data_IF_181825708598
#
_entry.id   IF_181825708598
#
_cell.length_a   1.000
_cell.length_b   1.000
_cell.length_c   1.000
_cell.angle_alpha   90.00
_cell.angle_beta   90.00
_cell.angle_gamma   90.00
#
_symmetry.space_group_name_H-M   'P 1'
#
loop_
_entity.id
_entity.type
_entity.pdbx_description
1 polymer ?
#
# COMPACT_ATOMS: atom_id res chain seq x y z
N UNK A 1 -12.43 27.34 -74.15
CA UNK A 1 -12.13 28.84 -74.39
C UNK A 1 -12.85 30.02 -73.73
N UNK A 2 -12.37 30.34 -73.04
CA UNK A 2 -13.16 30.98 -71.27
C UNK A 2 -13.21 32.55 -71.91
N UNK A 3 -14.38 32.76 -71.38
CA UNK A 3 -14.60 34.40 -70.82
C UNK A 3 -14.55 34.74 -69.29
N UNK A 4 -13.59 36.16 -69.43
CA UNK A 4 -13.77 36.83 -68.08
C UNK A 4 -14.95 37.94 -67.73
N UNK A 5 -14.98 38.47 -66.94
CA UNK A 5 -14.55 38.87 -65.70
C UNK A 5 -15.46 39.37 -64.89
N UNK A 6 -15.24 39.70 -63.59
CA UNK A 6 -15.71 41.69 -62.88
C UNK A 6 -16.05 40.99 -61.51
N UNK A 7 -15.70 41.95 -60.76
CA UNK A 7 -15.62 42.65 -59.24
C UNK A 7 -16.15 43.53 -59.14
N UNK A 8 -17.15 43.64 -57.55
CA UNK A 8 -17.94 45.06 -57.45
C UNK A 8 -18.11 44.58 -56.08
N UNK A 9 -16.94 45.22 -54.92
CA UNK A 9 -17.40 46.83 -54.19
C UNK A 9 -18.14 46.64 -53.31
N UNK A 10 -18.09 47.03 -51.97
CA UNK A 10 -18.39 47.47 -50.48
C UNK A 10 -18.30 48.81 -51.27
N UNK A 11 -19.32 49.56 -49.90
CA UNK A 11 -19.17 49.91 -48.66
C UNK A 11 -20.73 50.03 -47.96
N UNK A 12 -20.58 50.77 -46.96
CA UNK A 12 -19.87 51.35 -45.19
C UNK A 12 -20.77 51.77 -44.38
N UNK A 13 -20.57 51.29 -42.92
CA UNK A 13 -21.15 52.64 -41.86
C UNK A 13 -22.85 53.04 -41.32
N UNK A 14 -22.78 52.99 -40.17
CA UNK A 14 -23.14 53.83 -39.85
C UNK A 14 -23.25 53.01 -38.09
N UNK A 15 -23.05 53.27 -36.89
CA UNK A 15 -22.59 54.54 -36.34
C UNK A 15 -24.01 54.97 -34.69
N UNK A 16 -23.93 54.92 -33.51
CA UNK A 16 -23.71 55.99 -32.30
C UNK A 16 -25.44 56.13 -31.72
N UNK A 17 -25.16 56.38 -30.61
CA UNK A 17 -25.65 57.00 -29.64
C UNK A 17 -26.62 56.11 -28.51
N UNK A 18 -26.78 56.72 -26.72
CA UNK A 18 -26.18 57.50 -26.22
C UNK A 18 -27.21 57.53 -25.19
N UNK A 19 -26.50 57.56 -23.81
CA UNK A 19 -26.85 58.00 -22.24
C UNK A 19 -28.43 58.63 -22.00
N UNK A 20 -29.13 58.07 -20.69
CA UNK A 20 -29.32 59.67 -20.01
C UNK A 20 -30.36 58.33 -18.68
N UNK A 21 -29.98 59.11 -17.51
CA UNK A 21 -30.22 58.87 -16.24
C UNK A 21 -31.99 58.99 -15.95
N UNK A 22 -32.31 58.36 -14.88
CA UNK A 22 -33.09 59.11 -13.65
C UNK A 22 -32.71 58.41 -12.58
N UNK A 23 -32.78 59.08 -11.13
CA UNK A 23 -33.14 59.25 -10.19
C UNK A 23 -34.51 59.36 -9.50
N UNK A 24 -34.50 58.39 -8.47
CA UNK A 24 -35.77 59.25 -7.88
C UNK A 24 -34.64 59.48 -6.42
N UNK A 25 -34.92 60.35 -5.34
CA UNK A 25 -35.20 60.70 -3.88
C UNK A 25 -36.34 60.92 -3.35
N UNK A 26 -36.48 60.00 -2.16
CA UNK A 26 -37.52 60.53 -1.33
C UNK A 26 -38.50 59.51 -0.05
N UNK A 27 -37.44 59.72 1.12
CA UNK A 27 -38.17 59.61 2.33
C UNK A 27 -37.85 58.57 2.98
N UNK A 28 -38.13 58.55 4.34
CA UNK A 28 -37.85 57.73 5.45
C UNK A 28 -39.44 57.63 6.25
N UNK A 29 -39.45 56.18 6.56
CA UNK A 29 -39.75 55.91 7.56
C UNK A 29 -40.67 54.91 7.74
N UNK A 30 -40.52 53.22 8.08
CA UNK A 30 -41.31 52.74 9.54
C UNK A 30 -40.13 51.86 9.51
N UNK A 31 -39.65 51.01 11.03
CA UNK A 31 -39.08 50.01 11.22
C UNK A 31 -39.61 48.84 11.06
N UNK A 32 -39.21 47.99 10.50
CA UNK A 32 -39.54 46.43 11.08
C UNK A 32 -38.45 45.55 11.50
N UNK A 33 -37.54 46.02 12.51
CA UNK A 33 -36.81 44.43 12.79
C UNK A 33 -36.60 43.30 12.06
N UNK A 34 -35.22 42.97 11.09
CA UNK A 34 -34.95 41.52 10.83
C UNK A 34 -33.64 41.54 10.77
N UNK A 35 -33.38 41.10 11.85
CA UNK A 35 -31.76 41.27 12.25
C UNK A 35 -30.93 39.91 11.05
N UNK A 36 -30.51 40.35 9.91
CA UNK A 36 -30.32 39.90 9.10
C UNK A 36 -28.64 39.99 8.89
N UNK A 37 -27.99 38.98 8.73
CA UNK A 37 -26.65 38.75 8.14
C UNK A 37 -25.29 39.70 9.07
N UNK A 38 -24.32 38.74 9.95
CA UNK A 38 -22.82 39.26 10.08
C UNK A 38 -22.11 39.70 9.09
N UNK A 39 -21.40 40.55 9.24
CA UNK A 39 -20.72 41.31 7.62
C UNK A 39 -19.52 40.05 7.43
N UNK A 40 -19.33 38.99 7.63
CA UNK A 40 -18.73 37.75 7.62
C UNK A 40 -19.45 37.18 6.47
N UNK A 41 -20.69 37.08 5.39
CA UNK A 41 -21.34 36.64 4.48
C UNK A 41 -21.37 37.48 3.63
N UNK A 42 -20.44 38.44 3.45
CA UNK A 42 -20.37 38.71 1.79
C UNK A 42 -19.08 38.54 1.18
N UNK A 43 -19.80 37.70 -0.07
CA UNK A 43 -19.04 37.01 -1.12
C UNK A 43 -18.20 38.09 -1.80
N UNK A 44 -16.89 38.27 -1.69
CA UNK A 44 -16.09 39.64 -1.89
C UNK A 44 -15.86 39.28 -3.13
N UNK A 45 -16.63 39.46 -4.18
CA UNK A 45 -16.04 39.42 -5.69
C UNK A 45 -14.63 39.76 -6.07
N UNK A 46 -13.70 38.86 -6.49
CA UNK A 46 -12.61 39.63 -7.10
C UNK A 46 -12.67 40.18 -8.43
N UNK A 47 -12.00 41.61 -8.45
CA UNK A 47 -11.88 42.63 -9.65
C UNK A 47 -10.93 42.08 -10.11
N UNK A 48 -11.08 42.46 -11.68
CA UNK A 48 -10.45 42.11 -12.81
C UNK A 48 -8.79 42.80 -12.46
N UNK A 49 -8.16 41.20 -12.25
CA UNK A 49 -6.70 41.68 -12.37
C UNK A 49 -6.35 41.56 -10.60
N UNK A 50 -7.26 40.75 -9.88
CA UNK A 50 -6.99 40.03 -8.34
C UNK A 50 -7.04 38.87 -8.06
N UNK A 51 -6.90 38.01 -9.51
CA UNK A 51 -6.21 36.51 -9.29
C UNK A 51 -4.57 36.16 -9.57
N UNK A 52 -4.69 35.41 -9.03
CA UNK A 52 -3.44 34.55 -9.05
C UNK A 52 -2.99 34.30 -9.85
N UNK A 53 -1.65 34.72 -11.13
CA UNK A 53 -1.46 34.74 -12.23
C UNK A 53 -0.39 33.69 -11.97
N UNK A 54 -1.07 32.57 -12.49
CA UNK A 54 0.08 30.86 -12.83
C UNK A 54 0.79 31.26 -14.15
N UNK A 55 2.11 31.65 -14.40
CA UNK A 55 3.10 31.38 -15.45
C UNK A 55 4.11 30.87 -15.65
N UNK A 56 4.23 29.71 -14.39
CA UNK A 56 5.68 29.24 -14.44
C UNK A 56 5.33 28.60 -13.28
N UNK A 57 6.39 27.41 -13.55
CA UNK A 57 6.05 26.08 -12.30
C UNK A 57 6.19 26.71 -10.95
N UNK A 58 7.56 27.41 -10.94
CA UNK A 58 7.54 27.94 -9.25
C UNK A 58 6.61 28.56 -8.61
N UNK A 59 6.07 29.92 -9.79
CA UNK A 59 4.58 30.93 -9.22
C UNK A 59 3.72 29.49 -8.95
N UNK A 60 3.13 28.63 -9.99
CA UNK A 60 2.23 27.83 -9.00
C UNK A 60 2.41 26.74 -8.17
N UNK A 61 3.78 26.33 -7.64
CA UNK A 61 3.94 26.26 -6.63
C UNK A 61 3.64 26.80 -5.27
N UNK A 62 4.27 28.19 -5.33
CA UNK A 62 4.11 29.00 -4.50
C UNK A 62 2.24 29.43 -4.39
N UNK A 63 1.61 29.70 -5.53
CA UNK A 63 0.17 29.92 -5.28
C UNK A 63 -0.05 28.70 -4.79
N UNK A 64 0.24 27.52 -4.84
CA UNK A 64 -0.63 26.60 -4.12
C UNK A 64 -0.65 26.23 -3.14
N UNK A 65 0.75 26.57 -2.40
CA UNK A 65 1.38 26.67 -0.79
C UNK A 65 0.12 27.86 -0.19
N UNK A 66 0.49 28.68 -0.56
CA UNK A 66 -0.27 30.04 -0.01
C UNK A 66 -2.31 29.38 -0.29
N UNK A 67 -2.46 29.02 -0.73
CA UNK A 67 -3.95 27.93 -1.33
C UNK A 67 -3.93 27.21 0.26
N UNK A 68 -3.50 26.36 0.09
CA UNK A 68 -3.25 25.34 1.48
C UNK A 68 -3.37 26.09 2.32
N UNK A 69 -2.56 27.18 2.73
CA UNK A 69 -2.08 27.33 4.21
C UNK A 69 -3.56 28.26 4.95
N UNK A 70 -4.04 29.17 3.91
CA UNK A 70 -5.52 29.44 3.90
C UNK A 70 -6.67 28.56 3.78
N UNK A 71 -6.71 27.59 3.38
CA UNK A 71 -7.89 26.42 3.76
C UNK A 71 -7.55 25.77 5.18
N UNK A 72 -6.77 25.80 5.52
CA UNK A 72 -5.92 25.26 6.84
C UNK A 72 -6.48 26.14 7.67
N UNK A 73 -6.23 27.60 7.80
CA UNK A 73 -6.50 28.96 8.45
C UNK A 73 -7.84 28.93 8.24
N UNK A 74 -9.03 28.45 7.29
CA UNK A 74 -10.47 28.54 7.46
C UNK A 74 -10.47 26.98 7.99
N UNK A 75 -10.06 25.84 8.22
CA UNK A 75 -10.59 24.85 8.56
C UNK A 75 -10.37 25.04 10.09
N UNK A 76 -9.41 25.50 10.80
CA UNK A 76 -9.25 25.75 11.97
C UNK A 76 -9.77 26.76 12.55
N UNK A 77 -10.47 28.05 12.16
CA UNK A 77 -11.60 28.65 12.03
C UNK A 77 -12.92 28.18 12.09
N UNK A 78 -13.54 27.25 11.57
CA UNK A 78 -14.50 26.33 11.75
C UNK A 78 -14.47 25.34 12.41
N UNK A 79 -13.88 24.67 13.24
CA UNK A 79 -13.23 23.98 14.25
C UNK A 79 -12.43 24.35 15.09
N UNK A 80 -13.22 24.79 16.26
CA UNK A 80 -12.15 25.39 17.39
C UNK A 80 -12.20 24.47 18.58
N UNK A 81 -12.77 23.28 18.41
CA UNK A 81 -12.64 21.89 19.19
C UNK A 81 -11.48 21.68 18.60
N UNK A 82 -10.88 21.16 17.93
CA UNK A 82 -9.71 20.47 17.80
C UNK A 82 -8.59 21.63 18.13
N UNK A 83 -8.77 22.77 18.50
CA UNK A 83 -7.71 23.17 19.14
C UNK A 83 -7.81 23.39 20.87
N UNK A 84 -8.67 22.47 21.38
CA UNK A 84 -8.65 22.69 23.24
C UNK A 84 -7.53 21.46 23.09
N UNK A 85 -7.00 21.89 24.24
CA UNK A 85 -5.62 20.81 24.73
C UNK A 85 -6.47 19.30 25.54
N UNK A 86 -6.41 19.14 24.81
CA UNK A 86 -6.81 17.50 25.86
C UNK A 86 -6.00 17.49 27.38
N UNK A 87 -6.74 18.10 28.20
CA UNK A 87 -6.02 17.54 29.56
C UNK A 87 -5.99 16.37 30.26
N UNK A 88 -5.95 15.44 29.45
CA UNK A 88 -5.54 13.87 29.95
C UNK A 88 -4.61 13.93 30.71
N UNK A 89 -4.38 13.17 32.02
CA UNK A 89 -2.70 12.66 32.09
C UNK A 89 -1.94 12.22 30.53
N UNK A 90 -0.58 12.70 30.43
CA UNK A 90 -0.23 12.54 29.61
C UNK A 90 0.48 11.10 29.88
N UNK A 91 0.32 9.98 28.69
CA UNK A 91 0.43 8.84 28.67
C UNK A 91 2.21 9.17 28.44
N UNK A 92 2.78 9.55 28.82
CA UNK A 92 4.36 9.36 28.53
C UNK A 92 4.56 7.76 28.39
N UNK A 93 5.42 7.91 27.27
CA UNK A 93 5.84 6.36 26.60
C UNK A 93 6.66 5.20 27.88
N UNK A 94 7.51 6.21 28.02
CA UNK A 94 8.01 6.07 29.50
C UNK A 94 7.39 5.64 30.68
N UNK A 95 6.47 5.56 30.62
CA UNK A 95 5.54 4.78 32.00
C UNK A 95 4.62 3.86 31.74
N UNK A 96 4.68 3.51 30.42
CA UNK A 96 3.80 2.51 29.71
C UNK A 96 5.39 2.01 29.47
N UNK A 97 6.37 1.98 29.51
CA UNK A 97 7.69 1.25 29.02
C UNK A 97 8.05 0.90 30.76
N UNK A 98 8.16 1.28 31.49
CA UNK A 98 8.30 1.12 32.90
C UNK A 98 7.36 0.11 33.33
N UNK A 99 6.26 0.47 33.39
CA UNK A 99 5.51 -0.61 33.26
C UNK A 99 5.40 -2.09 32.77
N UNK A 100 5.71 -2.35 32.04
CA UNK A 100 6.46 -3.44 31.33
C UNK A 100 7.71 -4.23 31.69
N UNK A 101 8.36 -3.04 31.69
CA UNK A 101 9.91 -3.49 32.92
C UNK A 101 9.52 -4.16 33.87
N UNK A 102 8.89 -3.72 34.65
CA UNK A 102 8.31 -3.87 35.96
C UNK A 102 7.49 -5.21 36.25
N UNK A 103 6.60 -5.55 35.18
CA UNK A 103 6.34 -6.41 34.86
C UNK A 103 7.19 -7.70 34.62
N UNK A 104 8.01 -7.45 33.70
CA UNK A 104 8.96 -8.44 32.96
C UNK A 104 10.25 -8.90 34.47
N UNK A 105 10.60 -8.08 35.16
CA UNK A 105 11.14 -8.12 36.07
C UNK A 105 9.88 -8.74 37.16
N UNK A 106 9.37 -8.91 37.36
CA UNK A 106 8.11 -9.64 38.81
C UNK A 106 7.77 -11.34 37.56
N UNK A 107 7.83 -11.39 36.68
CA UNK A 107 8.07 -12.72 36.39
C UNK A 107 9.20 -13.43 36.41
N UNK A 108 10.24 -12.93 36.17
CA UNK A 108 11.60 -13.41 36.08
C UNK A 108 11.78 -13.63 37.61
N UNK A 109 11.16 -13.08 38.40
CA UNK A 109 11.59 -13.07 40.05
C UNK A 109 10.91 -14.38 40.53
N UNK A 110 9.26 -14.83 40.02
CA UNK A 110 8.38 -15.72 39.87
C UNK A 110 9.37 -17.05 39.59
N UNK A 111 9.79 -16.70 38.27
CA UNK A 111 10.32 -17.71 37.51
C UNK A 111 11.80 -18.42 38.50
N UNK A 112 12.37 -17.56 39.08
CA UNK A 112 13.60 -17.53 39.86
C UNK A 112 13.49 -18.44 40.71
N UNK A 113 12.41 -17.93 41.82
CA UNK A 113 12.01 -18.96 42.67
C UNK A 113 11.50 -20.14 42.51
N UNK A 114 10.55 -20.30 41.61
CA UNK A 114 10.03 -21.40 41.15
C UNK A 114 11.11 -22.50 40.38
N UNK A 115 12.32 -21.60 40.15
CA UNK A 115 13.50 -23.30 39.32
C UNK A 115 13.84 -23.32 41.17
N UNK A 116 14.09 -22.34 42.17
CA UNK A 116 14.52 -22.77 43.11
C UNK A 116 14.12 -23.98 44.39
N UNK A 117 12.89 -23.72 44.40
CA UNK A 117 11.69 -24.88 45.04
C UNK A 117 11.93 -26.27 44.27
N UNK A 118 11.54 -26.11 42.50
CA UNK A 118 12.30 -27.47 41.85
C UNK A 118 13.54 -27.92 42.48
N UNK A 119 14.74 -27.01 42.19
CA UNK A 119 16.22 -27.23 42.49
C UNK A 119 16.11 -27.97 43.81
N UNK A 120 14.94 -28.52 45.26
CA UNK A 120 15.23 -28.48 46.22
C UNK A 120 14.86 -29.58 46.17
N UNK A 121 13.65 -30.10 45.88
CA UNK A 121 12.46 -31.22 45.31
C UNK A 121 13.13 -32.69 44.39
N UNK A 122 13.90 -32.24 43.35
CA UNK A 122 14.03 -32.93 42.91
C UNK A 122 15.78 -32.53 42.52
N UNK A 123 16.76 -33.29 43.12
CA UNK A 123 17.76 -32.70 42.75
C UNK A 123 18.45 -33.49 41.47
N UNK A 124 19.15 -32.62 40.72
CA UNK A 124 19.15 -33.63 39.51
C UNK A 124 20.90 -34.35 39.37
N UNK A 125 21.24 -35.78 39.09
CA UNK A 125 22.11 -36.41 39.07
C UNK A 125 23.16 -35.97 38.37
N UNK A 126 24.58 -36.15 39.12
CA UNK A 126 25.38 -35.31 38.72
C UNK A 126 26.01 -35.65 37.37
N UNK A 127 25.64 -34.42 36.34
CA UNK A 127 26.89 -34.57 34.75
C UNK A 127 27.62 -33.51 35.41
N UNK A 128 29.05 -33.78 35.40
CA UNK A 128 29.83 -33.04 35.39
C UNK A 128 30.33 -32.43 34.22
N UNK A 129 29.57 -31.26 33.95
CA UNK A 129 30.53 -30.30 33.08
C UNK A 129 31.83 -29.79 32.99
N UNK A 130 31.79 -30.43 32.32
CA UNK A 130 32.94 -29.78 31.16
C UNK A 130 32.38 -28.77 29.98
N UNK A 131 32.59 -27.36 30.73
CA UNK A 131 32.30 -26.52 29.68
C UNK A 131 33.74 -26.47 28.88
N UNK A 132 33.46 -26.87 27.80
CA UNK A 132 34.18 -26.81 26.40
C UNK A 132 33.26 -25.69 25.56
N UNK A 133 32.97 -24.67 25.35
CA UNK A 133 32.49 -23.67 24.82
C UNK A 133 33.29 -23.90 22.76
N UNK A 134 33.10 -25.06 22.43
CA UNK A 134 32.90 -25.28 21.25
C UNK A 134 31.58 -25.04 20.77
N UNK A 135 31.15 -24.42 19.94
CA UNK A 135 30.02 -23.91 19.14
C UNK A 135 29.59 -25.39 18.85
N UNK A 136 29.61 -26.08 19.47
CA UNK A 136 28.98 -28.00 18.80
C UNK A 136 27.40 -27.76 19.16
N UNK A 137 26.64 -27.30 17.83
CA UNK A 137 25.07 -27.63 17.94
C UNK A 137 24.96 -28.52 18.78
N UNK A 138 23.81 -28.70 19.59
CA UNK A 138 23.19 -30.19 20.54
C UNK A 138 22.50 -31.02 19.23
N UNK A 139 22.43 -32.26 19.20
CA UNK A 139 21.91 -33.52 18.20
C UNK A 139 20.68 -32.98 17.80
N UNK A 140 19.50 -32.42 18.85
CA UNK A 140 18.62 -31.64 18.63
C UNK A 140 18.21 -30.66 17.30
N UNK A 141 19.22 -29.77 17.61
CA UNK A 141 19.26 -28.52 16.59
C UNK A 141 20.14 -28.70 15.14
N UNK A 142 20.71 -30.18 14.90
CA UNK A 142 21.32 -30.82 14.19
C UNK A 142 20.38 -31.52 13.27
N UNK A 143 19.26 -32.21 13.85
CA UNK A 143 18.51 -33.14 13.03
C UNK A 143 17.32 -31.62 12.89
N UNK A 144 16.68 -30.37 13.35
CA UNK A 144 16.11 -29.62 13.37
C UNK A 144 16.66 -29.11 11.99
N UNK A 145 18.11 -28.93 11.97
CA UNK A 145 18.39 -28.24 10.42
C UNK A 145 18.56 -29.25 9.73
N UNK A 146 18.94 -30.36 9.48
CA UNK A 146 18.54 -31.70 8.53
C UNK A 146 17.06 -31.54 8.10
N UNK A 147 16.19 -31.89 8.89
CA UNK A 147 15.03 -31.92 8.63
C UNK A 147 14.08 -29.94 7.66
N UNK A 148 14.41 -29.62 7.97
CA UNK A 148 14.85 -28.01 7.66
C UNK A 148 15.45 -27.85 6.24
N UNK A 149 16.85 -28.50 5.68
CA UNK A 149 16.95 -28.39 4.84
C UNK A 149 16.42 -29.71 3.76
N UNK A 150 15.94 -30.80 4.30
CA UNK A 150 14.95 -31.60 3.58
C UNK A 150 14.02 -31.12 2.85
N UNK A 151 13.04 -30.40 3.81
CA UNK A 151 11.73 -29.70 3.39
C UNK A 151 11.83 -28.49 2.61
N UNK A 152 13.52 -28.01 2.87
CA UNK A 152 13.50 -26.62 1.42
C UNK A 152 13.86 -27.20 0.46
N UNK A 153 14.76 -28.45 0.09
CA UNK A 153 14.74 -28.97 -0.93
C UNK A 153 13.72 -29.94 -1.76
N UNK A 154 12.83 -29.55 -1.22
CA UNK A 154 11.68 -29.97 -1.32
C UNK A 154 10.98 -29.51 -2.69
N UNK A 155 9.38 -29.36 -3.13
CA UNK A 155 8.31 -28.71 -4.01
C UNK A 155 7.16 -28.69 -3.01
N UNK A 156 6.59 -27.47 -3.01
CA UNK A 156 5.20 -27.22 -2.52
C UNK A 156 4.17 -26.53 -3.52
N UNK A 157 3.03 -27.09 -3.88
CA UNK A 157 2.09 -26.72 -4.40
C UNK A 157 0.68 -26.78 -3.59
N UNK A 158 0.06 -25.20 -3.50
CA UNK A 158 -0.82 -24.92 -2.89
C UNK A 158 -2.14 -24.23 -3.66
N UNK A 159 -3.22 -24.19 -3.30
CA UNK A 159 -4.51 -23.43 -3.68
C UNK A 159 -4.10 -21.84 -3.11
N UNK A 160 -5.12 -20.89 -3.56
CA UNK A 160 -4.83 -19.77 -3.35
C UNK A 160 -4.84 -19.98 -1.34
N UNK A 161 -5.57 -20.48 -0.92
CA UNK A 161 -5.74 -20.19 0.87
C UNK A 161 -4.88 -20.70 1.43
N UNK A 162 -4.00 -21.23 0.63
CA UNK A 162 -2.69 -22.52 1.17
C UNK A 162 -1.50 -21.66 1.76
N UNK A 163 -0.49 -22.30 2.43
CA UNK A 163 0.91 -21.63 2.62
C UNK A 163 2.01 -22.70 2.15
N UNK A 164 2.99 -21.87 2.16
CA UNK A 164 4.24 -22.44 1.32
C UNK A 164 5.44 -21.86 2.59
N UNK A 165 6.62 -22.77 2.57
CA UNK A 165 7.31 -22.50 3.75
C UNK A 165 9.19 -22.47 3.31
N UNK A 166 9.41 -22.34 3.12
CA UNK A 166 11.53 -21.73 2.99
C UNK A 166 11.97 -21.09 4.01
N UNK A 167 13.19 -22.34 4.35
CA UNK A 167 14.08 -21.58 5.91
C UNK A 167 13.48 -21.01 6.82
N UNK A 168 12.45 -21.41 7.86
CA UNK A 168 11.43 -21.32 8.56
C UNK A 168 10.90 -20.22 8.26
N UNK A 169 10.49 -19.48 7.08
CA UNK A 169 9.84 -18.72 6.83
C UNK A 169 8.42 -18.98 6.20
N UNK A 170 7.24 -18.70 6.23
CA UNK A 170 6.43 -18.96 5.59
C UNK A 170 5.43 -17.69 5.04
N UNK A 171 4.83 -18.33 3.97
CA UNK A 171 4.42 -17.34 2.77
C UNK A 171 3.06 -17.22 2.22
N UNK A 172 1.96 -16.42 1.80
CA UNK A 172 0.50 -17.06 1.52
C UNK A 172 0.15 -15.66 0.51
N UNK A 173 -1.20 -16.62 -0.20
CA UNK A 173 -1.70 -15.26 -0.85
C UNK A 173 -2.60 -14.85 0.06
N UNK A 174 -2.69 -13.43 -0.04
CA UNK A 174 -4.01 -12.74 0.60
C UNK A 174 -4.86 -11.72 -0.68
N UNK A 175 -6.21 -11.81 -0.14
CA UNK A 175 -6.79 -10.62 -0.74
C UNK A 175 -7.06 -9.34 0.14
N UNK A 176 -6.26 -7.89 -0.39
CA UNK A 176 -6.92 -6.92 0.30
C UNK A 176 -8.33 -6.24 0.61
N UNK A 177 -8.82 -5.63 1.41
CA UNK A 177 -10.36 -4.85 1.10
C UNK A 177 -10.67 -4.47 -0.20
N UNK A 178 -9.67 -4.39 -0.70
CA UNK A 178 -10.06 -3.33 -2.47
C UNK A 178 -10.08 -4.45 -3.39
N UNK A 179 -10.20 -5.61 -2.80
CA UNK A 179 -9.59 -6.79 -4.26
C UNK A 179 -8.58 -7.39 -4.61
N UNK A 180 -7.36 -5.99 -4.29
CA UNK A 180 -6.37 -6.39 -4.53
C UNK A 180 -5.17 -7.47 -4.02
N UNK A 181 -5.26 -8.24 -4.95
CA UNK A 181 -4.36 -9.57 -4.44
C UNK A 181 -2.53 -9.17 -4.22
N UNK A 182 -2.16 -9.79 -2.88
CA UNK A 182 -0.38 -9.72 -2.63
C UNK A 182 -0.15 -11.10 -2.28
N UNK A 183 1.40 -11.29 -2.17
CA UNK A 183 2.24 -12.44 -1.40
C UNK A 183 2.25 -11.54 -0.28
N UNK A 184 1.62 -12.27 0.51
CA UNK A 184 2.55 -11.99 2.11
C UNK A 184 3.50 -12.97 2.89
N UNK A 185 3.96 -12.65 3.62
CA UNK A 185 4.76 -13.10 4.68
C UNK A 185 3.42 -13.34 5.59
N UNK A 186 3.70 -14.98 6.50
CA UNK A 186 3.06 -15.08 7.84
C UNK A 186 3.05 -13.81 9.22
N UNK A 187 3.47 -12.66 8.97
CA UNK A 187 2.93 -11.56 9.38
C UNK A 187 1.97 -10.58 8.64
N UNK A 188 1.41 -11.71 8.18
CA UNK A 188 0.62 -10.38 6.71
C UNK A 188 1.54 -9.58 5.86
N UNK A 189 2.52 -9.15 6.34
CA UNK A 189 3.28 -8.03 5.70
C UNK A 189 3.56 -8.39 4.31
N UNK A 190 3.37 -7.45 3.33
CA UNK A 190 2.62 -7.67 1.60
C UNK A 190 4.40 -8.02 1.80
N UNK A 191 4.59 -8.46 0.71
CA UNK A 191 6.12 -8.99 -0.23
C UNK A 191 5.88 -8.14 -1.72
N UNK A 192 4.95 -8.41 -2.26
CA UNK A 192 4.38 -7.92 -3.36
C UNK A 192 2.92 -7.36 -3.69
N UNK A 193 2.32 -6.48 -4.24
CA UNK A 193 1.19 -6.45 -5.00
C UNK A 193 1.15 -7.35 -6.52
N UNK A 194 0.07 -8.08 -6.71
CA UNK A 194 -0.34 -9.15 -7.76
C UNK A 194 -1.26 -8.21 -8.31
N UNK A 195 -0.83 -8.31 -10.33
CA UNK A 195 -1.95 -7.34 -11.06
C UNK A 195 -3.04 -8.12 -10.94
N UNK A 196 -2.88 -9.17 -11.21
CA UNK A 196 -4.25 -10.60 -11.72
C UNK A 196 -4.73 -11.00 -10.07
N UNK A 197 -5.69 -11.73 -10.61
CA UNK A 197 -6.27 -13.26 -9.45
C UNK A 197 -5.45 -14.35 -10.23
N UNK A 198 -4.58 -14.77 -8.67
CA UNK A 198 -4.04 -15.50 -8.72
C UNK A 198 -4.74 -17.21 -8.34
N UNK A 199 -4.00 -18.19 -9.11
CA UNK A 199 -4.69 -19.72 -9.17
C UNK A 199 -3.94 -20.37 -8.09
N UNK A 200 -2.60 -20.57 -7.96
CA UNK A 200 -1.81 -21.15 -6.99
C UNK A 200 -0.73 -20.27 -6.45
N UNK A 201 -0.30 -20.80 -5.52
CA UNK A 201 0.88 -20.52 -4.50
C UNK A 201 2.39 -22.01 -4.84
N UNK A 202 3.12 -21.75 -5.44
CA UNK A 202 3.73 -22.71 -5.82
C UNK A 202 5.41 -22.78 -5.59
N UNK A 203 5.57 -23.23 -4.80
CA UNK A 203 7.49 -22.96 -4.16
C UNK A 203 8.43 -24.03 -5.26
N UNK A 204 9.23 -23.46 -5.51
CA UNK A 204 10.45 -24.67 -5.73
C UNK A 204 11.75 -23.79 -5.62
N UNK A 205 12.66 -24.55 -4.44
CA UNK A 205 13.73 -24.16 -3.85
C UNK A 205 13.05 -23.14 -3.18
N UNK A 206 14.13 -22.04 -3.58
CA UNK A 206 14.35 -20.54 -3.29
C UNK A 206 13.32 -19.58 -4.13
N UNK A 207 12.02 -20.40 -4.65
CA UNK A 207 11.87 -19.34 -5.41
C UNK A 207 9.96 -19.68 -5.40
N UNK A 208 9.54 -18.85 -5.38
CA UNK A 208 7.64 -18.96 -5.02
C UNK A 208 7.48 -18.63 -6.35
N UNK A 209 6.53 -19.15 -7.31
CA UNK A 209 5.58 -18.63 -8.51
C UNK A 209 3.86 -18.69 -8.06
N UNK A 210 3.56 -17.51 -8.63
CA UNK A 210 2.33 -17.04 -8.06
C UNK A 210 1.41 -17.40 -10.00
N UNK A 211 1.04 -18.22 -10.69
CA UNK A 211 0.04 -18.37 -11.76
C UNK A 211 -0.70 -17.57 -11.49
N UNK A 212 -1.18 -16.50 -12.13
CA UNK A 212 -2.34 -15.46 -12.16
C UNK A 212 -3.14 -15.37 -14.01
N UNK A 213 -4.04 -14.82 -13.30
CA UNK A 213 -5.05 -14.59 -14.54
C UNK A 213 -5.07 -12.73 -14.25
N UNK A 214 -4.36 -12.51 -15.54
CA UNK A 214 -4.31 -10.68 -15.66
C UNK A 214 -5.39 -10.10 -17.25
N UNK A 215 -5.93 -9.02 -17.68
CA UNK A 215 -6.64 -8.77 -18.33
C UNK A 215 -6.11 -9.18 -19.84
N UNK A 216 -7.05 -10.54 -20.17
CA UNK A 216 -6.69 -10.91 -22.12
C UNK A 216 -6.31 -11.99 -21.83
N UNK A 217 -5.65 -12.88 -20.78
CA UNK A 217 -4.54 -13.77 -20.73
C UNK A 217 -4.39 -14.08 -19.11
N UNK A 218 -2.94 -14.60 -19.17
CA UNK A 218 -2.23 -15.11 -17.75
C UNK A 218 -0.54 -15.24 -17.91
N UNK A 219 -0.05 -14.90 -16.45
CA UNK A 219 1.06 -15.16 -17.16
C UNK A 219 1.46 -15.93 -15.37
N UNK A 220 2.82 -15.53 -15.11
CA UNK A 220 3.41 -16.45 -13.71
C UNK A 220 3.98 -15.61 -13.34
N UNK A 221 3.95 -14.67 -12.15
CA UNK A 221 4.57 -14.08 -11.44
C UNK A 221 5.33 -14.97 -10.40
N UNK A 222 6.74 -14.11 -10.00
CA UNK A 222 7.57 -14.73 -9.60
C UNK A 222 8.54 -14.48 -8.58
N UNK A 223 9.16 -14.65 -7.48
CA UNK A 223 9.95 -14.08 -6.18
C UNK A 223 10.97 -14.69 -5.49
N UNK A 224 12.15 -14.56 -5.87
CA UNK A 224 13.45 -14.95 -5.25
C UNK A 224 13.57 -14.64 -3.84
N UNK A 225 13.32 -15.77 -3.49
CA UNK A 225 13.24 -15.12 -1.75
C UNK A 225 15.15 -15.04 -1.03
N UNK A 226 14.96 -13.99 -0.84
CA UNK A 226 16.52 -13.04 -0.45
C UNK A 226 17.13 -12.71 -1.34
N UNK A 227 16.73 -12.57 -2.52
CA UNK A 227 16.72 -11.75 -3.80
C UNK A 227 16.49 -10.43 -3.50
N UNK A 228 17.41 -10.03 -4.19
CA UNK A 228 17.16 -8.43 -4.30
C UNK A 228 16.70 -7.21 -5.43
N UNK A 229 15.25 -7.67 -6.01
CA UNK A 229 14.20 -7.41 -6.58
C UNK A 229 13.09 -6.48 -5.68
N UNK A 230 12.82 -5.23 -5.98
CA UNK A 230 12.12 -4.32 -5.33
C UNK A 230 10.83 -4.63 -5.82
N UNK A 231 10.16 -5.42 -6.60
CA UNK A 231 8.97 -5.23 -7.07
C UNK A 231 8.32 -6.87 -7.95
N UNK A 232 7.43 -6.83 -8.13
CA UNK A 232 7.07 -8.01 -8.79
C UNK A 232 8.08 -8.16 -10.10
N UNK A 233 8.45 -9.85 -10.47
CA UNK A 233 8.89 -10.48 -11.70
C UNK A 233 8.28 -11.44 -12.23
N UNK A 234 8.54 -11.40 -13.37
CA UNK A 234 7.89 -12.87 -14.29
C UNK A 234 8.35 -13.98 -14.56
N UNK A 235 8.54 -15.16 -14.38
CA UNK A 235 9.15 -15.97 -15.11
C UNK A 235 9.01 -15.96 -16.77
N UNK A 236 10.06 -15.78 -17.61
CA UNK A 236 10.05 -15.24 -18.73
C UNK A 236 10.40 -16.66 -19.76
N UNK A 237 9.89 -16.32 -21.16
CA UNK A 237 10.73 -17.36 -22.17
C UNK A 237 11.58 -17.90 -22.77
N UNK A 238 11.98 -18.18 -23.61
CA UNK A 238 13.50 -18.60 -24.14
C UNK A 238 13.64 -16.98 -24.84
N UNK A 239 12.47 -16.26 -25.42
CA UNK A 239 12.72 -15.28 -26.09
C UNK A 239 12.80 -14.09 -25.23
N UNK A 240 13.03 -13.74 -23.94
CA UNK A 240 13.02 -13.13 -22.72
C UNK A 240 11.56 -12.29 -22.17
N UNK A 241 10.46 -12.76 -23.10
CA UNK A 241 8.80 -12.21 -23.17
C UNK A 241 8.25 -13.12 -21.76
N UNK A 242 7.45 -12.29 -20.53
CA UNK A 242 6.58 -12.80 -19.76
C UNK A 242 6.21 -14.25 -20.02
N UNK A 243 6.28 -15.45 -19.58
CA UNK A 243 5.71 -16.51 -20.02
C UNK A 243 4.15 -16.56 -19.68
N UNK A 244 3.41 -16.84 -20.48
CA UNK A 244 2.27 -16.71 -20.24
C UNK A 244 1.59 -16.96 -21.69
N UNK A 245 0.00 -16.58 -21.71
CA UNK A 245 -0.87 -16.75 -22.90
C UNK A 245 -2.25 -15.84 -22.68
N UNK A 246 -3.35 -16.79 -23.70
CA UNK A 246 -4.78 -15.68 -23.66
C UNK A 246 -5.58 -16.87 -23.28
N UNK A 247 -6.35 -16.51 -22.27
CA UNK A 247 -7.32 -17.62 -21.87
C UNK A 247 -7.14 -17.29 -20.40
N UNK A 248 -8.20 -17.55 -19.35
CA UNK A 248 -8.31 -17.90 -17.70
C UNK A 248 -7.43 -19.12 -17.94
N UNK A 249 -6.71 -19.61 -16.04
CA UNK A 249 -6.13 -20.41 -15.64
C UNK A 249 -7.36 -21.63 -15.28
N UNK A 250 -7.55 -22.42 -15.19
CA UNK A 250 -8.09 -23.98 -15.13
C UNK A 250 -7.71 -24.21 -13.96
N UNK A 251 -6.52 -24.95 -14.02
CA UNK A 251 -5.56 -25.35 -13.22
C UNK A 251 -4.35 -25.13 -13.39
N UNK A 252 -3.32 -25.52 -12.93
CA UNK A 252 -1.50 -25.74 -13.12
C UNK A 252 -1.41 -26.66 -11.97
N UNK A 253 -0.10 -26.94 -12.49
CA UNK A 253 0.41 -28.75 -11.76
C UNK A 253 2.60 -28.22 -11.95
N UNK A 254 3.18 -28.31 -11.08
CA UNK A 254 4.11 -28.44 -10.91
C UNK A 254 4.72 -29.82 -10.91
N UNK A 255 6.05 -30.17 -12.07
CA UNK A 255 6.50 -31.36 -12.80
C UNK A 255 7.51 -30.95 -12.91
N UNK A 256 8.47 -31.31 -11.17
CA UNK A 256 10.06 -30.85 -11.67
C UNK A 256 10.38 -29.38 -11.75
N UNK A 257 10.86 -29.74 -12.55
CA UNK A 257 11.26 -27.89 -13.77
C UNK A 257 10.07 -27.39 -14.28
N UNK A 258 9.54 -27.79 -14.32
CA UNK A 258 8.15 -27.40 -15.48
C UNK A 258 6.59 -27.11 -14.81
N UNK A 259 5.93 -25.61 -15.17
CA UNK A 259 5.16 -25.82 -14.41
C UNK A 259 4.12 -25.54 -15.47
N UNK A 260 2.87 -26.90 -15.59
CA UNK A 260 1.73 -27.31 -16.76
C UNK A 260 0.58 -26.50 -16.16
N UNK A 261 0.71 -25.24 -17.28
CA UNK A 261 -0.78 -24.33 -17.04
C UNK A 261 -1.96 -24.98 -18.10
N UNK A 262 -3.14 -25.41 -17.19
CA UNK A 262 -3.96 -25.88 -18.24
C UNK A 262 -5.21 -24.74 -18.41
N UNK A 263 -5.45 -24.13 -19.55
CA UNK A 263 -6.34 -23.25 -20.14
C UNK A 263 -7.35 -23.85 -21.07
N UNK A 264 -8.63 -23.86 -21.05
CA UNK A 264 -9.46 -24.13 -21.79
C UNK A 264 -9.73 -25.62 -22.23
N UNK A 265 -9.18 -26.21 -21.56
CA UNK A 265 -8.70 -27.74 -21.66
C UNK A 265 -7.40 -28.36 -22.22
N UNK A 266 -6.31 -26.84 -22.83
CA UNK A 266 -5.73 -26.88 -23.41
C UNK A 266 -3.90 -26.90 -22.25
N UNK A 267 -3.54 -27.64 -22.31
CA UNK A 267 -2.21 -27.77 -20.89
C UNK A 267 -0.57 -27.62 -22.11
N UNK A 268 -0.06 -25.84 -21.53
CA UNK A 268 1.31 -25.52 -21.95
C UNK A 268 2.34 -25.56 -20.80
N UNK A 269 2.95 -25.67 -21.58
CA UNK A 269 4.29 -26.14 -20.40
C UNK A 269 5.24 -25.07 -20.18
N UNK A 270 5.27 -24.63 -19.04
CA UNK A 270 6.26 -23.13 -18.86
C UNK A 270 7.83 -23.84 -17.98
N UNK A 271 9.05 -23.84 -18.54
CA UNK A 271 9.98 -24.55 -18.04
C UNK A 271 10.19 -23.05 -17.41
N UNK A 272 11.32 -23.97 -16.18
CA UNK A 272 11.51 -22.98 -15.12
C UNK A 272 13.24 -23.03 -15.10
N UNK A 273 13.64 -23.42 -15.80
CA UNK A 273 15.45 -23.97 -15.94
C UNK A 273 16.28 -22.68 -17.07
#
# INVERSE_FOLDING_TARGET
MPFKDEKNTRPAHRATHAASHARPSGRRARQQSTALASDSDQISTIGAGQGARVTTRKNAAEAAGRARKNAERRYAERHPEDRAPQSGPKRSVLNVVLLVVAAILALAVIFAVGTLVTSLVFPPAEEETTHDQTLHLTESEIEAQEQQREHDAGQEQVGVDGTVSYAGQTYALSQGEDGVWSLVYSSGEPVFELPGMPVALVRTADTLLVPENVDGGWNVACYVIGGHSSGITYVVDAEGNPAGGSGEIESVELDGTTLRVTVGGTTTDVALA
#
